data_IF_058482283090
#
_entry.id   IF_058482283090
#
_cell.length_a   1.000
_cell.length_b   1.000
_cell.length_c   1.000
_cell.angle_alpha   90.00
_cell.angle_beta   90.00
_cell.angle_gamma   90.00
#
_symmetry.space_group_name_H-M   'P 1'
#
loop_
_entity.id
_entity.type
_entity.pdbx_description
1 polymer ?
#
# COMPACT_ATOMS: atom_id res chain seq x y z
N UNK A 1 20.05 48.29 32.05
CA UNK A 1 20.17 48.02 30.80
C UNK A 1 19.28 46.79 31.16
N UNK A 2 18.35 46.64 30.40
CA UNK A 2 17.32 45.75 30.06
C UNK A 2 17.82 44.56 29.19
N UNK A 3 18.43 43.83 29.11
CA UNK A 3 18.43 42.46 28.09
C UNK A 3 16.98 41.77 27.61
N UNK A 4 16.89 42.23 26.31
CA UNK A 4 15.65 41.57 25.87
C UNK A 4 15.83 40.41 25.66
N UNK A 5 16.00 39.33 25.75
CA UNK A 5 16.12 37.73 25.37
C UNK A 5 14.99 37.49 24.22
N UNK A 6 15.54 37.62 22.76
CA UNK A 6 14.74 37.50 21.86
C UNK A 6 15.06 36.00 21.47
N UNK A 7 13.73 35.18 21.98
CA UNK A 7 13.32 33.92 21.97
C UNK A 7 12.67 34.11 20.13
N UNK A 8 13.75 33.33 19.11
CA UNK A 8 13.46 33.33 18.00
C UNK A 8 12.62 31.39 18.38
N UNK A 9 11.19 31.54 17.98
CA UNK A 9 10.75 30.59 17.96
C UNK A 9 10.68 30.13 16.20
N UNK A 10 11.62 29.06 16.25
CA UNK A 10 11.84 28.19 15.05
C UNK A 10 10.43 27.83 14.90
N UNK A 11 9.78 28.11 14.35
CA UNK A 11 8.16 27.40 13.73
C UNK A 11 8.87 26.75 12.58
N UNK A 12 9.07 25.07 13.06
CA UNK A 12 9.40 24.03 11.32
C UNK A 12 7.93 24.37 11.12
N UNK A 13 7.41 24.65 10.16
CA UNK A 13 6.49 23.74 9.47
C UNK A 13 7.14 23.14 8.58
N UNK A 14 6.85 21.98 9.04
CA UNK A 14 6.74 20.63 8.53
C UNK A 14 5.62 20.89 7.21
N UNK A 15 7.04 20.99 6.05
CA UNK A 15 5.97 21.05 4.67
C UNK A 15 5.49 19.93 4.46
N UNK A 16 4.54 19.30 4.72
CA UNK A 16 3.92 18.42 3.85
C UNK A 16 4.22 18.33 2.74
N UNK A 17 4.90 17.88 2.00
CA UNK A 17 4.81 17.28 0.98
C UNK A 17 4.05 16.84 0.12
N UNK A 18 2.93 17.20 -0.64
CA UNK A 18 1.83 16.16 -1.13
C UNK A 18 3.02 15.17 -2.08
N UNK A 19 2.93 14.08 -1.22
CA UNK A 19 3.54 12.94 -1.55
C UNK A 19 2.56 11.95 -2.33
N UNK A 20 2.77 11.78 -3.64
CA UNK A 20 2.34 10.37 -4.26
C UNK A 20 2.71 9.39 -5.06
N UNK A 21 2.31 8.62 -4.44
CA UNK A 21 3.28 7.59 -5.54
C UNK A 21 2.48 6.77 -6.51
N UNK A 22 2.89 6.34 -7.91
CA UNK A 22 1.86 5.67 -8.66
C UNK A 22 2.89 4.71 -8.82
N UNK A 23 1.99 3.69 -9.15
CA UNK A 23 2.98 2.33 -9.42
C UNK A 23 2.39 1.00 -10.10
N UNK A 24 2.78 1.21 -11.45
CA UNK A 24 2.34 -0.05 -12.81
C UNK A 24 3.14 -1.12 -12.54
N UNK A 25 1.97 -2.17 -12.36
CA UNK A 25 1.79 -3.63 -12.14
C UNK A 25 1.26 -4.21 -13.21
N UNK A 26 2.32 -5.11 -14.06
CA UNK A 26 2.02 -6.12 -14.91
C UNK A 26 1.35 -7.47 -14.12
N UNK A 27 2.96 -8.04 -13.61
CA UNK A 27 2.50 -9.57 -12.91
C UNK A 27 2.50 -9.38 -11.45
N UNK A 28 2.65 -10.67 -10.78
CA UNK A 28 2.60 -10.46 -9.43
C UNK A 28 2.36 -12.55 -9.24
N UNK A 29 4.00 -12.65 -8.31
CA UNK A 29 3.61 -14.07 -8.09
C UNK A 29 2.69 -13.81 -6.83
N UNK A 30 1.83 -15.06 -6.67
CA UNK A 30 0.89 -14.92 -5.83
C UNK A 30 0.68 -16.37 -4.58
N UNK A 31 0.46 -16.10 -3.47
CA UNK A 31 1.31 -16.85 -2.69
C UNK A 31 -0.76 -17.03 -2.01
N UNK A 32 -0.95 -18.71 -1.42
CA UNK A 32 -2.50 -18.77 -0.49
C UNK A 32 -1.64 -19.00 0.83
N UNK A 33 -2.44 -18.57 2.23
CA UNK A 33 -2.74 -19.53 3.02
C UNK A 33 -3.65 -19.59 3.66
N UNK A 34 -4.28 -20.64 3.94
CA UNK A 34 -5.89 -21.10 4.84
C UNK A 34 -5.64 -20.13 5.99
N UNK A 35 -7.24 -19.91 6.40
CA UNK A 35 -6.89 -19.30 7.36
C UNK A 35 -6.66 -17.73 7.63
N UNK A 36 -6.52 -17.55 8.69
CA UNK A 36 -5.70 -15.95 9.26
C UNK A 36 -4.57 -15.59 9.67
N UNK A 37 -3.57 -15.39 8.81
CA UNK A 37 -1.83 -15.66 8.64
C UNK A 37 -1.76 -13.92 8.51
N UNK A 38 -0.12 -13.52 9.00
CA UNK A 38 0.62 -12.40 8.82
C UNK A 38 0.63 -12.31 7.28
N UNK A 39 1.25 -11.81 6.57
CA UNK A 39 2.38 -11.72 5.38
C UNK A 39 3.29 -12.51 5.42
N UNK A 40 4.12 -12.68 6.81
CA UNK A 40 4.93 -13.00 6.39
C UNK A 40 5.00 -14.60 6.93
N UNK A 41 3.82 -14.94 7.69
CA UNK A 41 3.63 -16.42 6.77
C UNK A 41 3.62 -17.02 6.36
N UNK A 42 2.43 -16.40 5.61
CA UNK A 42 2.24 -16.53 4.01
C UNK A 42 3.29 -16.68 3.07
N UNK A 43 4.21 -16.05 2.88
CA UNK A 43 5.70 -16.00 2.42
C UNK A 43 6.65 -17.19 3.09
N UNK A 44 6.66 -17.34 4.15
CA UNK A 44 7.43 -18.88 4.60
C UNK A 44 7.24 -19.79 4.22
N UNK A 45 5.60 -20.07 4.54
CA UNK A 45 5.12 -21.79 4.23
C UNK A 45 4.03 -21.26 3.56
N UNK A 46 3.95 -20.89 2.53
CA UNK A 46 2.64 -20.79 1.67
C UNK A 46 1.47 -22.29 1.84
N UNK A 47 0.73 -22.87 1.51
CA UNK A 47 -0.26 -23.48 1.22
C UNK A 47 -0.24 -23.89 0.35
N UNK A 48 -0.28 -22.85 -0.67
CA UNK A 48 -0.45 -22.39 -2.09
C UNK A 48 0.37 -21.34 -3.05
N UNK A 49 1.32 -22.15 -3.56
CA UNK A 49 2.11 -20.78 -4.80
C UNK A 49 1.70 -21.13 -6.02
N UNK A 50 0.98 -20.10 -5.84
CA UNK A 50 -0.11 -20.18 -7.23
C UNK A 50 0.83 -19.44 -8.52
N UNK A 51 1.99 -19.29 -8.69
CA UNK A 51 2.90 -18.60 -9.53
C UNK A 51 2.85 -17.26 -9.97
N UNK A 52 3.47 -17.25 -10.99
CA UNK A 52 2.90 -15.50 -11.64
C UNK A 52 1.66 -15.44 -12.58
N UNK A 53 1.07 -14.18 -11.98
CA UNK A 53 -0.01 -14.11 -12.56
C UNK A 53 0.00 -12.72 -13.20
N UNK A 54 -0.83 -12.30 -14.35
CA UNK A 54 -0.92 -11.20 -15.22
C UNK A 54 -2.07 -10.37 -14.40
N UNK A 55 -1.60 -8.98 -13.99
CA UNK A 55 -2.54 -8.23 -13.10
C UNK A 55 -2.81 -7.30 -14.09
N UNK A 56 -1.63 -6.29 -14.80
CA UNK A 56 -1.91 -5.27 -15.26
C UNK A 56 -2.78 -4.14 -14.69
N UNK A 57 -2.85 -3.70 -13.75
CA UNK A 57 -2.82 -2.59 -12.81
C UNK A 57 -2.28 -1.35 -12.67
N UNK A 58 -2.60 -0.25 -12.41
CA UNK A 58 -1.89 0.72 -11.87
C UNK A 58 -2.72 1.35 -10.55
N UNK A 59 -1.69 1.47 -9.85
CA UNK A 59 -1.97 1.93 -8.88
C UNK A 59 -1.90 3.47 -8.13
N UNK A 60 -2.84 4.44 -7.53
CA UNK A 60 -2.16 5.53 -6.70
C UNK A 60 -2.35 6.06 -5.94
N UNK A 61 -1.56 6.03 -4.72
CA UNK A 61 -1.02 6.13 -3.39
C UNK A 61 -1.13 7.82 -3.28
N UNK A 62 -2.34 8.36 -2.93
CA UNK A 62 -2.05 9.30 -2.54
C UNK A 62 -2.24 9.93 -1.18
N UNK A 63 -0.66 9.95 -0.55
CA UNK A 63 -0.51 10.23 0.94
C UNK A 63 -1.20 11.68 1.56
N UNK A 64 -1.36 12.83 0.86
CA UNK A 64 -2.12 13.90 1.77
C UNK A 64 -3.90 13.57 1.67
N UNK A 65 -4.17 13.03 1.10
CA UNK A 65 -5.81 12.96 0.57
C UNK A 65 -6.51 11.65 0.93
N UNK A 66 -4.75 10.61 1.78
CA UNK A 66 -5.03 9.96 2.27
C UNK A 66 -5.97 8.94 1.52
N UNK A 67 -5.96 8.71 -0.06
CA UNK A 67 -6.75 7.76 -0.83
C UNK A 67 -5.53 6.78 -1.49
N UNK A 68 -6.02 5.67 -1.36
CA UNK A 68 -5.42 4.39 -2.56
C UNK A 68 -6.42 3.86 -3.78
N UNK A 69 -6.03 4.03 -4.65
CA UNK A 69 -6.23 4.34 -5.77
C UNK A 69 -6.49 2.83 -7.00
N UNK A 70 -6.52 2.01 -7.16
CA UNK A 70 -6.69 1.13 -8.65
C UNK A 70 -7.18 1.38 -9.40
N UNK A 71 -6.60 1.07 -10.33
CA UNK A 71 -7.26 0.60 -12.19
C UNK A 71 -7.07 -0.58 -13.05
N UNK A 72 -7.73 -1.07 -12.45
CA UNK A 72 -7.48 -2.78 -13.89
C UNK A 72 -7.44 -2.08 -15.23
N UNK A 73 -6.14 -1.83 -16.27
CA UNK A 73 -5.76 -1.84 -17.50
C UNK A 73 -6.26 -2.38 -18.02
N UNK A 74 -7.02 -3.92 -18.19
CA UNK A 74 -7.51 -5.00 -18.89
C UNK A 74 -8.83 -4.90 -19.13
N UNK A 75 -9.69 -4.18 -17.85
CA UNK A 75 -10.66 -3.74 -17.77
C UNK A 75 -11.04 -2.19 -18.39
N UNK A 76 -10.38 -2.15 -18.88
CA UNK A 76 -10.79 -0.14 -19.21
C UNK A 76 -10.37 0.69 -18.33
N UNK A 77 -9.81 0.21 -17.51
CA UNK A 77 -9.61 1.77 -16.41
C UNK A 77 -10.82 1.39 -15.17
N UNK A 78 -11.54 0.69 -15.43
CA UNK A 78 -12.15 0.39 -14.02
C UNK A 78 -11.55 0.16 -13.25
N UNK A 79 -11.94 0.78 -11.33
CA UNK A 79 -10.94 0.81 -10.44
C UNK A 79 -11.88 1.46 -9.33
N UNK A 80 -11.25 0.95 -8.12
CA UNK A 80 -11.86 1.52 -6.81
C UNK A 80 -10.84 2.69 -6.07
N UNK A 81 -11.58 3.16 -4.79
CA UNK A 81 -10.34 4.07 -4.19
C UNK A 81 -11.26 3.58 -2.59
N UNK A 82 -10.01 3.20 -2.20
CA UNK A 82 -10.07 3.05 -0.62
C UNK A 82 -9.73 3.83 0.33
N UNK A 83 -9.78 4.45 1.10
CA UNK A 83 -9.37 5.05 2.48
C UNK A 83 -7.70 4.43 2.83
N UNK A 84 -7.04 5.51 3.32
CA UNK A 84 -5.70 4.95 3.81
C UNK A 84 -5.64 5.33 5.07
N UNK A 85 -5.87 4.61 6.13
CA UNK A 85 -6.01 4.69 7.27
C UNK A 85 -4.81 5.24 8.26
N UNK A 86 -3.32 4.34 7.74
CA UNK A 86 -2.24 4.37 8.34
C UNK A 86 -1.14 4.33 7.53
N UNK A 87 0.08 5.31 7.28
CA UNK A 87 1.16 5.56 6.79
C UNK A 87 2.26 4.85 7.57
N UNK A 88 3.19 4.22 7.56
CA UNK A 88 4.39 3.90 8.18
C UNK A 88 5.58 4.43 7.08
N UNK A 89 6.23 4.90 7.21
CA UNK A 89 7.56 5.19 6.78
C UNK A 89 8.74 4.54 6.90
N UNK A 90 9.60 3.37 6.67
CA UNK A 90 10.78 2.88 6.93
C UNK A 90 11.60 3.13 5.93
N UNK A 91 12.76 4.55 5.79
CA UNK A 91 13.12 4.56 4.76
C UNK A 91 12.66 4.87 3.53
N UNK A 92 13.10 3.96 2.17
CA UNK A 92 12.23 3.98 0.82
C UNK A 92 11.30 3.20 1.32
N UNK A 93 10.88 2.14 2.01
CA UNK A 93 9.52 1.32 2.45
C UNK A 93 8.24 2.37 2.98
N UNK A 94 7.40 2.35 2.09
CA UNK A 94 6.07 2.67 2.81
C UNK A 94 4.95 1.67 3.17
N UNK A 95 4.47 1.30 4.69
CA UNK A 95 3.41 0.45 4.58
C UNK A 95 2.04 1.33 4.71
N UNK A 96 1.18 1.35 3.95
CA UNK A 96 -0.25 1.77 4.14
C UNK A 96 -1.06 0.82 3.64
N UNK A 97 -1.81 0.53 4.97
CA UNK A 97 -2.91 -0.03 5.81
C UNK A 97 -4.23 0.69 5.61
N UNK A 98 -5.37 0.14 4.50
CA UNK A 98 -6.35 0.16 4.33
C UNK A 98 -7.48 -0.26 4.91
N UNK A 99 -8.50 -0.19 4.66
CA UNK A 99 -9.97 -0.85 5.17
C UNK A 99 -10.66 -0.96 3.98
N UNK A 100 -10.55 -2.55 3.31
CA UNK A 100 -11.03 -2.75 2.22
C UNK A 100 -12.59 -3.19 2.68
N UNK A 101 -13.69 -2.61 3.09
CA UNK A 101 -14.97 -2.82 3.22
C UNK A 101 -15.39 -3.83 2.62
N UNK A 102 -15.63 -4.92 2.35
CA UNK A 102 -16.65 -6.22 1.83
C UNK A 102 -18.23 -5.39 1.85
N UNK A 103 -18.24 -4.54 0.79
CA UNK A 103 -19.58 -4.54 0.70
C UNK A 103 -21.33 -5.04 1.47
N UNK A 104 -20.47 -6.75 1.47
CA UNK A 104 -22.08 -7.56 1.75
C UNK A 104 -21.78 -8.26 3.21
N UNK A 105 -20.60 -7.89 3.81
CA UNK A 105 -20.08 -7.78 5.31
C UNK A 105 -18.90 -6.88 6.02
N UNK A 106 -19.68 -5.71 6.06
CA UNK A 106 -18.46 -4.52 6.97
C UNK A 106 -17.77 -4.84 8.08
N UNK A 107 -18.76 -5.87 8.75
CA UNK A 107 -17.98 -6.69 9.83
C UNK A 107 -16.52 -7.49 9.74
N UNK A 108 -16.56 -7.87 8.15
CA UNK A 108 -15.71 -8.40 8.01
C UNK A 108 -14.75 -8.00 7.32
N UNK A 109 -14.20 -6.51 7.41
CA UNK A 109 -13.44 -5.79 6.58
C UNK A 109 -12.01 -5.61 7.97
N UNK A 110 -11.42 -6.83 7.23
CA UNK A 110 -9.31 -6.68 7.70
C UNK A 110 -8.98 -5.68 7.05
N UNK A 111 -7.77 -5.26 7.71
CA UNK A 111 -7.02 -3.96 7.13
C UNK A 111 -6.49 -4.84 6.37
N UNK A 112 -6.54 -4.12 5.03
CA UNK A 112 -5.46 -4.65 3.92
C UNK A 112 -3.64 -3.87 4.18
N UNK A 113 -2.73 -4.46 4.18
CA UNK A 113 -1.99 -3.82 4.28
C UNK A 113 -1.18 -4.19 2.35
N UNK A 114 -0.57 -2.67 2.34
CA UNK A 114 0.32 -2.79 0.95
C UNK A 114 1.83 -2.32 1.79
N UNK A 115 2.69 -3.00 1.12
CA UNK A 115 4.16 -2.87 1.14
C UNK A 115 4.58 -2.01 0.12
N UNK A 116 5.61 -0.83 -0.38
CA UNK A 116 5.73 -0.25 -1.29
C UNK A 116 6.99 0.18 -1.34
N UNK A 117 7.96 -0.51 -1.37
CA UNK A 117 9.94 -0.05 -1.70
C UNK A 117 10.12 0.49 -2.81
N UNK A 118 10.56 1.96 -2.84
CA UNK A 118 10.60 2.54 -3.87
C UNK A 118 12.08 2.35 -4.56
N UNK A 119 13.14 2.02 -3.50
CA UNK A 119 14.22 1.99 -4.05
C UNK A 119 14.18 0.55 -4.86
N UNK A 120 13.68 -0.69 -4.40
CA UNK A 120 13.88 -2.07 -4.73
C UNK A 120 12.97 -2.14 -6.04
N UNK A 121 12.00 -0.97 -6.00
CA UNK A 121 10.65 -0.61 -7.21
C UNK A 121 10.23 -2.20 -6.61
N UNK A 122 9.45 -2.69 -5.85
CA UNK A 122 8.88 -4.09 -5.14
C UNK A 122 7.53 -3.26 -4.60
N UNK A 123 6.06 -4.33 -4.68
CA UNK A 123 5.40 -4.21 -3.95
C UNK A 123 4.10 -5.27 -3.45
N UNK A 124 4.30 -5.73 -2.15
CA UNK A 124 3.94 -6.50 -1.54
C UNK A 124 2.17 -5.83 -1.18
N UNK A 125 1.21 -6.79 -1.32
CA UNK A 125 0.06 -6.48 -1.44
C UNK A 125 -0.88 -7.89 -0.45
N UNK A 126 -1.27 -7.09 0.89
CA UNK A 126 -1.89 -8.69 1.62
C UNK A 126 -3.51 -8.20 1.62
N UNK A 127 -3.96 -8.97 1.61
CA UNK A 127 -5.49 -9.15 2.16
C UNK A 127 -5.94 -10.77 2.90
N UNK A 128 -7.19 -10.61 3.57
CA UNK A 128 -7.73 -12.08 3.81
C UNK A 128 -9.22 -11.93 2.84
N UNK A 129 -9.28 -13.24 2.42
CA UNK A 129 -10.73 -13.80 1.64
C UNK A 129 -11.71 -13.95 2.89
N UNK A 130 -12.22 -13.55 2.95
CA UNK A 130 -13.35 -14.17 4.02
C UNK A 130 -14.10 -15.51 3.37
N UNK A 131 -14.48 -15.13 1.85
CA UNK A 131 -15.36 -16.11 1.23
C UNK A 131 -14.35 -17.80 1.36
N UNK A 132 -13.36 -17.57 1.01
CA UNK A 132 -12.25 -19.08 0.82
C UNK A 132 -11.51 -19.01 2.15
N UNK A 133 -11.99 -18.36 3.37
CA UNK A 133 -11.26 -18.30 4.66
C UNK A 133 -9.75 -18.71 4.09
N UNK A 134 -8.61 -17.38 3.51
CA UNK A 134 -7.55 -17.54 3.37
C UNK A 134 -7.05 -16.17 3.39
N UNK A 135 -5.52 -16.08 4.00
CA UNK A 135 -4.62 -14.87 3.48
C UNK A 135 -3.99 -15.04 2.28
N UNK A 136 -3.75 -13.69 1.39
CA UNK A 136 -3.15 -13.93 0.12
C UNK A 136 -2.66 -12.53 0.22
N UNK A 137 -1.09 -13.01 -0.48
CA UNK A 137 0.18 -12.44 -0.31
C UNK A 137 0.70 -12.14 -1.91
N UNK A 138 0.51 -10.70 -2.74
CA UNK A 138 1.00 -10.42 -3.50
C UNK A 138 2.55 -9.68 -3.91
N UNK A 139 3.10 -10.40 -4.06
CA UNK A 139 4.83 -9.99 -4.04
C UNK A 139 4.64 -9.59 -5.67
N UNK A 140 4.99 -7.80 -6.40
CA UNK A 140 5.12 -7.46 -7.36
C UNK A 140 6.21 -7.25 -6.86
N UNK A 141 7.50 -7.65 -8.63
CA UNK A 141 8.95 -6.90 -8.76
C UNK A 141 8.78 -5.71 -10.33
N UNK A 142 9.73 -5.84 -10.64
CA UNK A 142 10.14 -4.76 -11.43
C UNK A 142 9.04 -3.96 -11.65
N UNK A 143 8.61 -3.15 -10.27
CA UNK A 143 7.69 -2.26 -11.13
C UNK A 143 8.31 -1.27 -12.14
N UNK A 144 6.91 -0.31 -12.51
CA UNK A 144 7.47 1.27 -12.88
C UNK A 144 6.81 1.90 -12.05
N UNK A 145 7.53 2.32 -11.17
CA UNK A 145 7.25 3.47 -9.81
C UNK A 145 7.37 4.64 -10.04
N UNK A 146 7.03 5.88 -9.68
CA UNK A 146 6.95 6.95 -9.51
C UNK A 146 6.57 7.74 -8.07
N UNK A 147 7.34 8.34 -7.77
CA UNK A 147 6.99 9.19 -6.37
C UNK A 147 6.82 10.97 -6.87
N UNK A 148 5.73 11.60 -6.77
CA UNK A 148 5.36 13.11 -7.00
C UNK A 148 5.55 13.74 -5.88
N UNK A 149 6.36 15.12 -5.11
CA UNK A 149 6.43 15.51 -4.26
C UNK A 149 7.58 15.65 -3.59
N UNK A 150 8.32 15.23 -3.84
CA UNK A 150 9.25 14.77 -3.50
C UNK A 150 10.61 15.89 -3.98
N UNK A 151 10.80 17.32 -3.32
CA UNK A 151 11.83 17.86 -3.51
C UNK A 151 13.33 18.13 -2.71
#
# INVERSE_FOLDING_TARGET
>A
MKNTLFISILFIVSICNAQKIKVTVNEAQLFVKYGIHTNQAVLDTPDEDQGLKQIDCDYVFDLQENTSKFYSRSLGGIGNTLPIVNVTKKGSLYILETNDYSIDSPELSLPTKIYVDVDNKTMLFTWYDPYLNCSLVSHCGKLKLTVEGMQ
#
